data_IF_528995840044
#
_entry.id   IF_528995840044
#
_cell.length_a   1.000
_cell.length_b   1.000
_cell.length_c   1.000
_cell.angle_alpha   90.00
_cell.angle_beta   90.00
_cell.angle_gamma   90.00
#
_symmetry.space_group_name_H-M   'P 1'
#
loop_
_entity.id
_entity.type
_entity.pdbx_description
1 polymer ?
#
# COMPACT_ATOMS: atom_id res chain seq x y z
N UNK A 1 1.15 16.30 -9.96
CA UNK A 1 -0.21 15.82 -8.98
C UNK A 1 0.91 14.50 -8.12
N UNK A 2 1.55 15.00 -7.42
CA UNK A 2 2.27 14.31 -6.40
C UNK A 2 2.04 13.42 -5.17
N UNK A 3 0.69 14.31 -4.72
CA UNK A 3 -0.02 14.71 -3.31
C UNK A 3 -1.00 13.13 -3.49
N UNK A 4 -1.98 13.38 -4.29
CA UNK A 4 -2.93 12.57 -5.18
C UNK A 4 -2.89 10.84 -4.81
N UNK A 5 -1.52 10.89 -6.02
CA UNK A 5 -1.41 9.42 -6.12
C UNK A 5 -0.77 8.64 -5.03
N UNK A 6 -0.35 8.74 -3.95
CA UNK A 6 0.21 8.33 -3.34
C UNK A 6 -0.72 7.96 -2.24
N UNK A 7 -1.98 8.79 -1.97
CA UNK A 7 -3.47 8.29 -1.47
C UNK A 7 -4.16 7.32 -1.99
N UNK A 8 -4.33 7.53 -3.13
CA UNK A 8 -4.76 6.35 -4.23
C UNK A 8 -4.06 5.19 -3.98
N UNK A 9 -3.01 4.62 -4.12
CA UNK A 9 -1.61 3.75 -4.03
C UNK A 9 -2.83 3.26 -2.32
N UNK A 10 -2.27 3.59 -1.68
CA UNK A 10 -2.70 3.55 -0.05
C UNK A 10 -4.13 2.69 -0.25
N UNK A 11 -4.84 3.57 -0.72
CA UNK A 11 -6.74 3.17 -0.56
C UNK A 11 -6.77 1.74 -1.71
N UNK A 12 -6.49 1.86 -2.77
CA UNK A 12 -6.07 0.51 -3.44
C UNK A 12 -5.70 -0.69 -2.71
N UNK A 13 -4.39 -0.76 -2.38
CA UNK A 13 -3.97 -1.80 -1.58
C UNK A 13 -4.80 -2.08 -0.10
N UNK A 14 -5.27 -0.91 0.65
CA UNK A 14 -6.13 -1.51 1.27
C UNK A 14 -7.74 -2.65 1.21
N UNK A 15 -8.12 -1.60 -0.09
CA UNK A 15 -9.26 -2.42 -0.38
C UNK A 15 -8.78 -4.03 -1.01
N UNK A 16 -7.47 -4.08 -1.84
CA UNK A 16 -7.25 -5.18 -1.77
C UNK A 16 -7.55 -6.71 -1.06
N UNK A 17 -6.64 -5.81 0.14
CA UNK A 17 -6.64 -6.28 1.49
C UNK A 17 -8.18 -7.19 2.02
N UNK A 18 -8.72 -6.41 1.81
CA UNK A 18 -10.26 -6.34 2.10
C UNK A 18 -11.07 -7.08 1.16
N UNK A 19 -10.79 -7.32 -0.46
CA UNK A 19 -11.05 -8.09 -1.30
C UNK A 19 -10.55 -10.19 -0.96
N UNK A 20 -9.91 -9.65 -0.05
CA UNK A 20 -8.98 -11.12 0.13
C UNK A 20 -7.19 -11.48 -1.11
N UNK A 21 -7.28 -9.91 -1.67
CA UNK A 21 -6.07 -9.84 -3.12
C UNK A 21 -5.01 -9.34 -2.33
N UNK A 22 -4.33 -10.25 -1.31
CA UNK A 22 -3.06 -10.18 -0.82
C UNK A 22 -1.94 -9.94 -1.59
N UNK A 23 -1.85 -10.62 -2.47
CA UNK A 23 -0.76 -10.54 -3.55
C UNK A 23 -0.74 -8.65 -4.66
N UNK A 24 -1.82 -8.48 -4.83
CA UNK A 24 -2.17 -7.16 -4.86
C UNK A 24 -2.10 -6.08 -4.15
N UNK A 25 -2.25 -6.22 -2.92
CA UNK A 25 -1.90 -5.57 -1.98
C UNK A 25 -0.67 -5.30 -2.09
N UNK A 26 -0.22 -6.20 -2.06
CA UNK A 26 1.87 -6.14 -1.21
C UNK A 26 2.04 -4.94 -2.40
N UNK A 27 1.79 -5.46 -3.55
CA UNK A 27 2.47 -4.86 -4.48
C UNK A 27 2.31 -2.82 -4.95
N UNK A 28 1.06 -3.08 -4.29
CA UNK A 28 0.51 -1.52 -4.53
C UNK A 28 1.16 -0.64 -3.15
N UNK A 29 1.29 -1.36 -1.90
CA UNK A 29 2.42 -1.12 -0.60
C UNK A 29 3.62 -0.97 -1.16
N UNK A 30 3.85 -2.10 -1.74
CA UNK A 30 5.63 -1.69 -2.22
C UNK A 30 6.05 -0.75 -3.24
N UNK A 31 5.14 -0.24 -4.29
CA UNK A 31 5.13 0.50 -4.93
C UNK A 31 5.24 2.45 -4.47
N UNK A 32 4.15 2.37 -3.56
CA UNK A 32 3.60 3.03 -2.78
C UNK A 32 5.00 3.42 -1.64
N UNK A 33 6.10 2.60 -0.96
CA UNK A 33 7.09 2.90 -0.47
C UNK A 33 8.51 2.93 -1.27
N UNK A 34 8.38 2.48 -2.45
CA UNK A 34 9.37 2.64 -3.49
C UNK A 34 9.55 4.23 -3.72
N UNK A 35 8.25 4.36 -4.65
CA UNK A 35 7.84 5.28 -5.63
C UNK A 35 7.74 6.63 -4.53
N UNK A 36 7.25 6.89 -3.21
CA UNK A 36 7.13 7.92 -2.48
C UNK A 36 7.42 7.40 -1.07
N UNK A 37 8.59 7.82 -0.98
CA UNK A 37 9.42 6.80 0.61
C UNK A 37 8.68 7.92 1.54
N UNK A 38 9.40 9.18 0.87
CA UNK A 38 9.01 10.21 1.43
C UNK A 38 7.34 10.85 2.23
N UNK A 39 6.24 10.41 1.43
CA UNK A 39 5.04 10.16 1.66
C UNK A 39 4.57 9.93 3.34
N UNK A 40 3.39 10.57 3.85
CA UNK A 40 3.14 10.10 5.12
C UNK A 40 2.24 8.64 5.11
N UNK A 41 1.75 8.54 4.03
CA UNK A 41 0.86 6.85 3.08
C UNK A 41 1.89 6.09 2.86
N UNK A 42 3.39 6.77 3.42
CA UNK A 42 3.92 4.98 2.53
C UNK A 42 4.50 4.72 3.97
N UNK A 43 4.42 5.47 5.18
CA UNK A 43 4.82 4.51 6.52
C UNK A 43 3.47 4.06 6.88
N UNK A 44 1.89 3.95 6.42
CA UNK A 44 1.06 3.47 6.74
C UNK A 44 1.46 2.02 5.78
N UNK A 45 1.56 2.22 4.34
CA UNK A 45 1.37 1.14 3.22
C UNK A 45 2.49 0.23 3.93
N UNK A 46 4.00 0.09 4.50
CA UNK A 46 4.52 -0.13 5.06
C UNK A 46 4.02 -1.39 6.14
N UNK A 47 3.45 -1.10 6.97
CA UNK A 47 2.36 -1.28 7.93
C UNK A 47 1.52 -2.45 7.53
N UNK A 48 0.83 -2.11 6.67
CA UNK A 48 -0.03 -2.81 5.81
C UNK A 48 0.35 -3.80 4.89
N UNK A 49 1.45 -3.62 4.44
CA UNK A 49 2.24 -4.52 3.66
C UNK A 49 3.02 -5.42 4.51
N UNK A 50 3.06 -5.13 6.02
CA UNK A 50 3.61 -6.54 6.49
C UNK A 50 2.69 -7.16 7.09
N UNK A 51 1.37 -6.26 7.52
CA UNK A 51 0.25 -7.29 7.76
C UNK A 51 -0.15 -8.13 6.60
N UNK A 52 -0.33 -7.76 5.65
CA UNK A 52 -0.60 -8.60 4.46
C UNK A 52 0.37 -9.97 4.35
N UNK A 53 1.60 -9.77 4.33
CA UNK A 53 2.52 -10.52 4.03
C UNK A 53 2.71 -11.46 5.42
N UNK A 54 1.96 -11.49 6.65
CA UNK A 54 1.59 -11.87 7.40
C UNK A 54 0.51 -13.08 7.40
N UNK A 55 -0.63 -12.77 6.89
CA UNK A 55 -2.32 -13.12 6.71
C UNK A 55 -1.75 -13.93 5.30
N UNK A 56 -0.96 -13.86 4.32
CA UNK A 56 -0.44 -14.94 3.33
C UNK A 56 -0.03 -16.08 3.65
#
# INVERSE_FOLDING_TARGET
NEFTRPRFLLKAGITAMELGDLDQAIKHFEALTTEFPEASEATKATLYASRAQAMK
#
